data_IF_851971444417
#
_entry.id   IF_851971444417
#
_cell.length_a   1.000
_cell.length_b   1.000
_cell.length_c   1.000
_cell.angle_alpha   90.00
_cell.angle_beta   90.00
_cell.angle_gamma   90.00
#
_symmetry.space_group_name_H-M   'P 1'
#
loop_
_entity.id
_entity.type
_entity.pdbx_description
1 polymer ?
#
# COMPACT_ATOMS: atom_id res chain seq x y z
N UNK A 1 14.81 0.10 18.07
CA UNK A 1 15.68 -0.45 17.15
C UNK A 1 14.32 -0.95 16.47
N UNK A 2 14.47 -0.54 14.55
CA UNK A 2 13.40 -0.74 13.61
C UNK A 2 13.72 -2.30 13.78
N UNK A 3 12.78 -3.04 13.71
CA UNK A 3 11.91 -4.59 13.82
C UNK A 3 11.45 -4.92 12.57
N UNK A 4 10.28 -3.78 12.42
CA UNK A 4 9.22 -3.86 11.90
C UNK A 4 9.03 -2.79 10.72
N UNK A 5 8.66 -2.89 9.49
CA UNK A 5 8.75 -1.97 8.72
C UNK A 5 7.50 -1.91 7.62
N UNK A 6 6.48 -1.28 8.29
CA UNK A 6 5.02 -1.66 7.18
C UNK A 6 4.82 -0.32 5.87
N UNK A 7 4.53 -1.21 5.17
CA UNK A 7 4.17 0.08 3.79
C UNK A 7 3.01 -0.25 3.08
N UNK A 8 2.45 1.38 2.77
CA UNK A 8 1.32 1.40 2.02
C UNK A 8 2.08 1.34 0.31
N UNK A 9 0.73 0.27 -0.09
CA UNK A 9 0.98 0.67 -1.75
C UNK A 9 -0.89 0.46 -2.44
N UNK A 10 -0.88 1.22 -3.14
CA UNK A 10 -2.18 1.52 -3.92
C UNK A 10 -1.89 0.89 -5.54
N UNK A 11 -0.35 -0.33 -5.66
CA UNK A 11 0.06 -0.71 -6.95
C UNK A 11 0.12 0.68 -8.31
N UNK A 12 0.49 1.76 -7.82
CA UNK A 12 0.48 2.97 -8.91
C UNK A 12 2.13 2.55 -8.80
N UNK A 13 2.56 3.57 -9.84
CA UNK A 13 4.00 4.03 -10.29
C UNK A 13 4.70 4.78 -9.09
N UNK A 14 4.05 5.92 -8.94
CA UNK A 14 4.49 6.52 -7.46
C UNK A 14 4.44 5.88 -5.95
N UNK A 15 3.65 4.96 -6.15
CA UNK A 15 3.65 4.01 -4.92
C UNK A 15 4.79 3.47 -4.57
N UNK A 16 5.38 2.63 -5.75
CA UNK A 16 6.10 1.86 -5.93
C UNK A 16 7.53 2.14 -5.32
N UNK A 17 7.68 3.47 -5.65
CA UNK A 17 8.96 4.46 -5.19
C UNK A 17 9.19 4.18 -3.72
N UNK A 18 8.13 4.21 -3.06
CA UNK A 18 7.42 4.78 -1.46
C UNK A 18 7.93 2.73 -0.77
N UNK A 19 7.29 2.07 -1.92
CA UNK A 19 7.98 0.95 -1.57
C UNK A 19 9.15 0.53 -1.87
N UNK A 20 9.90 0.51 -2.42
CA UNK A 20 11.45 0.23 -3.38
C UNK A 20 12.39 1.59 -1.45
N UNK A 21 11.82 2.61 -0.98
CA UNK A 21 12.59 2.88 -0.33
C UNK A 21 12.43 1.50 1.56
N UNK A 22 11.03 1.42 1.56
CA UNK A 22 10.68 0.56 2.66
C UNK A 22 11.73 -0.65 2.99
N UNK A 23 11.94 -1.27 1.54
CA UNK A 23 12.84 -2.64 1.30
C UNK A 23 13.93 -2.01 1.40
N UNK A 24 14.44 -0.94 0.93
CA UNK A 24 15.82 -0.66 1.58
C UNK A 24 15.80 -0.59 3.25
N UNK A 25 14.97 0.40 3.53
CA UNK A 25 15.00 0.75 4.49
C UNK A 25 14.93 -0.22 5.51
N UNK A 26 14.26 -1.32 5.42
CA UNK A 26 14.41 -3.09 5.99
C UNK A 26 15.24 -3.98 5.79
N UNK A 27 16.00 -3.24 4.57
CA UNK A 27 17.35 -4.52 4.64
C UNK A 27 18.58 -3.67 5.46
N UNK A 28 18.58 -2.39 5.86
CA UNK A 28 19.49 -1.97 6.35
C UNK A 28 19.43 -2.05 7.66
N UNK A 29 18.14 -2.53 8.17
CA UNK A 29 17.81 -3.00 9.59
C UNK A 29 17.78 -4.30 9.99
N UNK A 30 17.54 -5.01 8.81
CA UNK A 30 17.19 -6.63 9.53
C UNK A 30 15.73 -7.14 9.25
N UNK A 31 15.10 -6.04 9.05
CA UNK A 31 13.68 -5.94 9.71
C UNK A 31 12.72 -6.70 9.03
N UNK A 32 11.46 -7.03 9.43
CA UNK A 32 10.50 -7.47 8.55
C UNK A 32 9.61 -6.57 7.88
N UNK A 33 9.17 -6.97 6.84
CA UNK A 33 8.42 -5.65 6.29
C UNK A 33 6.66 -6.41 6.33
N UNK A 34 5.80 -5.75 6.24
CA UNK A 34 4.16 -5.93 6.43
C UNK A 34 3.57 -4.59 5.09
N UNK A 35 3.63 -5.55 4.07
CA UNK A 35 3.10 -4.60 2.68
C UNK A 35 1.55 -4.12 3.03
N UNK A 36 0.87 -3.35 2.78
CA UNK A 36 -0.54 -2.99 3.27
C UNK A 36 -1.12 -2.51 2.26
N UNK A 37 -2.29 -2.94 1.31
CA UNK A 37 -3.11 -2.11 0.57
C UNK A 37 -4.46 -2.16 1.52
N UNK A 38 -5.58 -1.11 0.65
CA UNK A 38 -7.07 -1.15 1.36
C UNK A 38 -7.60 -1.35 0.12
N UNK A 39 -8.75 -1.57 -0.11
CA UNK A 39 -9.68 -1.62 -1.12
C UNK A 39 -10.96 -1.49 -1.00
N UNK A 40 -12.06 -0.95 -1.91
CA UNK A 40 -13.28 -0.77 -1.46
C UNK A 40 -13.88 -1.87 -2.73
N UNK A 41 -15.47 -2.13 -2.23
CA UNK A 41 -15.86 -3.20 -3.15
C UNK A 41 -16.46 -2.02 -3.99
N UNK A 42 -16.60 -2.29 -5.30
CA UNK A 42 -17.20 -1.52 -6.28
C UNK A 42 -18.40 -1.87 -6.18
N UNK A 43 -19.56 -0.91 -6.56
CA UNK A 43 -20.99 -1.27 -6.15
C UNK A 43 -21.20 -2.05 -7.47
N UNK A 44 -22.41 -2.86 -7.01
CA UNK A 44 -22.69 -3.84 -8.59
C UNK A 44 -23.32 -2.81 -9.62
N UNK A 45 -23.77 -1.74 -9.72
CA UNK A 45 -24.19 -1.10 -10.60
C UNK A 45 -22.85 -0.48 -11.31
N UNK A 46 -21.79 -0.37 -10.50
CA UNK A 46 -20.49 0.61 -11.50
C UNK A 46 -19.83 -0.47 -12.07
N UNK A 47 -19.69 -2.02 -11.22
CA UNK A 47 -19.30 -3.25 -12.02
C UNK A 47 -20.20 -3.50 -13.21
N UNK A 48 -21.41 -3.43 -13.43
CA UNK A 48 -22.37 -3.54 -14.26
C UNK A 48 -22.21 -2.56 -15.12
N UNK A 49 -22.34 -1.41 -15.11
CA UNK A 49 -21.81 -0.34 -16.42
C UNK A 49 -19.82 -0.20 -16.98
N UNK A 50 -19.30 -0.51 -16.00
CA UNK A 50 -18.12 -0.74 -16.48
C UNK A 50 -18.04 -1.77 -17.06
N UNK A 51 -18.46 -3.14 -17.32
CA UNK A 51 -18.68 -4.21 -17.40
C UNK A 51 -19.33 -3.99 -19.19
N UNK A 52 -19.90 -3.43 -18.86
CA UNK A 52 -21.19 -2.80 -20.37
C UNK A 52 -20.16 -2.44 -21.24
N UNK A 53 -19.11 -1.52 -20.88
CA UNK A 53 -18.17 -0.47 -21.51
C UNK A 53 -17.40 -1.07 -22.08
N UNK A 54 -16.70 -2.21 -21.24
CA UNK A 54 -15.66 -2.62 -21.54
C UNK A 54 -15.74 -3.94 -22.65
N UNK A 55 -14.56 -3.82 -23.21
CA UNK A 55 -14.72 -5.02 -24.27
C UNK A 55 -14.12 -6.37 -23.39
N UNK A 56 -15.13 -7.60 -23.64
CA UNK A 56 -15.26 -9.21 -22.88
C UNK A 56 -14.33 -9.10 -22.65
N UNK A 57 -12.89 -9.17 -23.44
CA UNK A 57 -12.08 -9.49 -22.96
C UNK A 57 -11.04 -8.70 -21.78
N UNK A 58 -11.51 -7.88 -21.37
CA UNK A 58 -11.09 -6.60 -19.74
C UNK A 58 -12.28 -7.04 -19.17
N UNK A 59 -13.69 -7.32 -19.50
CA UNK A 59 -14.93 -7.35 -18.32
C UNK A 59 -14.09 -8.02 -17.06
N UNK A 60 -13.18 -8.86 -17.59
CA UNK A 60 -12.64 -10.17 -16.31
C UNK A 60 -12.02 -9.35 -15.27
N UNK A 61 -11.03 -8.29 -15.63
CA UNK A 61 -10.42 -7.78 -14.96
C UNK A 61 -10.44 -6.78 -14.62
N UNK A 62 -11.93 -6.40 -14.36
CA UNK A 62 -12.84 -5.55 -13.28
C UNK A 62 -12.57 -5.90 -12.19
N UNK A 63 -11.56 -6.57 -11.06
CA UNK A 63 -12.41 -6.93 -9.90
C UNK A 63 -11.27 -5.95 -9.34
N UNK A 64 -11.84 -5.43 -8.46
CA UNK A 64 -10.86 -4.53 -7.27
C UNK A 64 -9.59 -5.55 -6.43
N UNK A 65 -10.23 -6.51 -5.74
CA UNK A 65 -9.78 -7.78 -4.76
C UNK A 65 -8.63 -8.15 -5.90
N UNK A 66 -8.63 -8.71 -7.38
CA UNK A 66 -7.68 -9.52 -7.87
C UNK A 66 -6.48 -8.25 -8.25
N UNK A 67 -6.90 -7.36 -8.55
CA UNK A 67 -5.73 -6.28 -8.51
C UNK A 67 -4.78 -5.92 -7.06
N UNK A 68 -5.20 -5.58 -6.51
CA UNK A 68 -4.93 -6.03 -5.08
C UNK A 68 -4.18 -6.89 -4.55
N UNK A 69 -4.40 -7.88 -4.81
CA UNK A 69 -3.74 -9.39 -4.99
C UNK A 69 -2.26 -9.00 -5.61
N UNK A 70 -3.14 -8.95 -7.05
CA UNK A 70 -1.48 -8.72 -8.20
C UNK A 70 -0.71 -7.99 -7.42
N UNK A 71 -1.10 -6.83 -7.04
CA UNK A 71 -0.10 -5.88 -6.44
C UNK A 71 0.91 -6.43 -5.29
N UNK A 72 0.65 -7.03 -4.51
CA UNK A 72 0.83 -7.40 -3.08
C UNK A 72 1.74 -8.37 -3.94
N UNK A 73 1.26 -9.43 -4.54
CA UNK A 73 2.35 -10.47 -4.61
C UNK A 73 3.64 -10.00 -5.79
N UNK A 74 3.78 -8.63 -6.14
CA UNK A 74 4.32 -8.33 -7.02
C UNK A 74 5.73 -7.89 -5.68
N UNK A 75 4.95 -7.55 -4.70
CA UNK A 75 5.78 -6.74 -3.51
C UNK A 75 6.41 -7.58 -2.81
N UNK A 76 6.04 -8.83 -2.54
CA UNK A 76 6.28 -10.07 -2.01
C UNK A 76 7.55 -10.65 -2.54
N UNK A 77 7.30 -11.19 -3.98
CA UNK A 77 8.49 -11.29 -4.47
C UNK A 77 9.82 -10.55 -4.92
N UNK A 78 9.46 -9.46 -4.85
CA UNK A 78 10.68 -8.45 -4.44
C UNK A 78 11.57 -8.08 -3.53
N UNK A 79 10.56 -8.43 -2.45
CA UNK A 79 10.93 -8.41 -0.96
C UNK A 79 11.81 -10.32 -0.81
N UNK A 80 11.11 -10.86 -1.13
CA UNK A 80 11.73 -12.14 -1.25
C UNK A 80 13.06 -12.37 -2.13
N UNK A 81 13.05 -12.04 -3.33
CA UNK A 81 14.63 -12.27 -3.57
C UNK A 81 15.64 -10.49 -3.09
N UNK A 82 15.07 -10.13 -2.16
CA UNK A 82 16.21 -9.39 -1.29
C UNK A 82 16.42 -9.96 -0.08
N UNK A 83 15.69 -10.97 0.21
CA UNK A 83 15.97 -11.78 1.76
C UNK A 83 15.38 -11.44 2.68
N UNK A 84 13.89 -10.44 2.68
CA UNK A 84 13.30 -9.92 3.64
C UNK A 84 12.26 -11.21 3.98
N UNK A 85 11.94 -11.33 5.15
CA UNK A 85 11.05 -11.93 5.68
C UNK A 85 9.49 -10.83 5.66
N UNK A 86 8.37 -10.94 4.63
CA UNK A 86 7.48 -10.29 4.42
C UNK A 86 5.84 -10.55 4.35
N UNK A 87 5.20 -10.22 4.88
CA UNK A 87 3.62 -10.20 5.18
C UNK A 87 3.17 -9.68 3.90
N UNK A 88 1.90 -9.86 3.85
CA UNK A 88 1.14 -8.44 2.88
C UNK A 88 -0.21 -8.84 3.78
N UNK A 89 -0.99 -7.74 3.78
CA UNK A 89 -2.39 -7.79 3.60
C UNK A 89 -3.28 -6.77 3.02
N UNK A 90 -3.94 -7.28 2.78
CA UNK A 90 -5.65 -6.50 1.87
C UNK A 90 -6.32 -5.92 2.96
N UNK A 91 -7.16 -4.95 3.12
CA UNK A 91 -8.58 -5.28 3.80
C UNK A 91 -9.28 -3.76 3.17
N UNK A 92 -10.30 -4.45 3.14
CA UNK A 92 -11.56 -3.48 2.99
C UNK A 92 -11.65 -2.05 3.78
N UNK A 93 -11.72 -0.72 3.31
CA UNK A 93 -11.97 0.22 4.22
C UNK A 93 -11.51 1.42 3.80
N UNK A 94 -11.00 2.61 4.34
CA UNK A 94 -10.64 3.98 4.05
C UNK A 94 -9.09 3.56 4.01
N UNK A 95 -8.10 3.93 3.10
CA UNK A 95 -6.54 3.69 3.07
C UNK A 95 -5.82 4.26 4.34
N UNK A 96 -6.32 5.24 5.12
CA UNK A 96 -5.51 6.08 5.97
C UNK A 96 -5.95 5.06 6.89
N UNK A 97 -7.17 4.18 7.51
CA UNK A 97 -7.01 3.45 8.32
C UNK A 97 -6.79 2.32 8.92
N UNK A 98 -7.13 1.50 7.26
CA UNK A 98 -6.32 0.32 7.22
C UNK A 98 -5.29 0.19 7.41
N UNK A 99 -4.13 0.98 6.91
CA UNK A 99 -2.91 1.38 7.03
C UNK A 99 -2.60 1.44 8.60
N UNK A 100 -3.36 2.40 9.28
CA UNK A 100 -2.92 2.13 10.22
C UNK A 100 -3.15 0.71 11.29
N UNK A 101 -4.20 0.69 11.12
CA UNK A 101 -4.71 -0.49 11.93
C UNK A 101 -3.67 -1.93 11.49
N UNK A 102 -3.15 -2.21 9.98
CA UNK A 102 -2.34 -3.09 9.56
C UNK A 102 -0.85 -2.68 10.52
N UNK A 103 -0.56 -1.54 10.68
CA UNK A 103 0.77 -1.21 11.39
C UNK A 103 0.60 -1.70 12.69
N UNK A 104 -0.80 -1.43 13.32
CA UNK A 104 -1.19 -1.73 14.95
C UNK A 104 -1.06 -3.19 14.90
N UNK A 105 -1.76 -4.11 14.65
CA UNK A 105 -1.32 -5.09 14.26
C UNK A 105 -0.37 -5.86 13.95
N UNK A 106 0.74 -5.44 13.70
CA UNK A 106 1.50 -6.27 13.21
C UNK A 106 3.31 -5.61 14.28
N UNK A 107 2.70 -4.59 15.14
CA UNK A 107 3.77 -4.07 15.96
C UNK A 107 4.74 -3.34 14.95
N UNK A 108 4.37 -2.58 13.64
CA UNK A 108 5.41 -1.74 13.21
C UNK A 108 6.16 -0.59 13.79
N UNK A 109 7.29 -0.44 13.78
CA UNK A 109 8.54 0.49 14.09
C UNK A 109 7.90 2.17 13.25
N UNK A 110 8.03 1.50 12.04
CA UNK A 110 7.40 2.75 11.09
C UNK A 110 6.33 2.38 9.74
N UNK A 111 5.95 3.13 9.72
CA UNK A 111 4.85 2.95 8.81
C UNK A 111 5.30 3.85 7.33
N UNK A 112 5.63 3.31 6.13
CA UNK A 112 5.96 4.12 4.98
C UNK A 112 5.00 4.53 4.13
N UNK A 113 4.56 5.40 3.53
CA UNK A 113 4.07 6.17 2.13
C UNK A 113 4.75 7.21 1.51
N UNK A 114 3.42 6.77 0.12
CA UNK A 114 4.29 8.17 -0.59
C UNK A 114 3.65 9.05 -0.68
N UNK A 115 4.04 10.72 -0.72
CA UNK A 115 3.68 11.60 -0.59
C UNK A 115 2.50 12.23 -1.62
N UNK A 116 1.83 11.31 -2.69
CA UNK A 116 1.24 11.47 -3.34
C UNK A 116 -0.13 12.70 -3.13
N UNK A 117 0.11 13.39 -4.13
CA UNK A 117 -0.83 15.09 -4.15
C UNK A 117 0.06 16.25 -3.82
N UNK A 118 1.23 16.12 -3.58
CA UNK A 118 1.80 16.89 -2.84
C UNK A 118 2.43 18.16 -4.22
N UNK A 119 1.82 18.11 -5.20
CA UNK A 119 2.08 18.69 -6.67
C UNK A 119 2.29 20.13 -6.35
N UNK A 120 1.26 20.25 -5.44
CA UNK A 120 1.36 22.28 -4.89
C UNK A 120 1.39 22.52 -3.46
N UNK A 121 2.73 21.86 -2.87
CA UNK A 121 3.22 21.87 -1.25
C UNK A 121 2.03 21.08 -0.60
N UNK A 122 1.11 20.62 -0.82
CA UNK A 122 0.19 19.92 -0.27
C UNK A 122 -0.19 18.62 0.07
N UNK A 123 0.37 18.37 1.11
CA UNK A 123 0.37 16.75 1.18
C UNK A 123 -1.16 15.60 0.97
N UNK A 124 -0.79 14.70 0.13
CA UNK A 124 -2.09 14.22 -0.05
C UNK A 124 -2.98 13.71 1.19
N UNK A 125 -4.22 13.08 0.61
CA UNK A 125 -4.79 12.95 1.82
C UNK A 125 -4.65 11.50 2.59
N UNK A 126 -4.30 10.44 1.79
CA UNK A 126 -4.13 9.43 3.03
C UNK A 126 -2.72 9.59 3.88
N UNK A 127 -0.96 10.37 3.15
CA UNK A 127 -0.11 10.31 3.85
C UNK A 127 -0.56 11.82 5.19
N UNK A 128 -1.50 12.65 4.72
CA UNK A 128 -2.19 13.45 5.69
C UNK A 128 -2.24 12.70 7.48
N UNK A 129 -3.43 12.11 6.17
CA UNK A 129 -4.65 10.94 7.88
C UNK A 129 -3.68 9.94 8.06
N UNK A 130 -2.84 9.69 7.66
CA UNK A 130 -1.48 8.55 8.39
C UNK A 130 -0.48 9.15 9.49
N UNK A 131 -0.39 10.35 9.41
CA UNK A 131 0.96 11.39 9.95
C UNK A 131 0.19 11.61 11.27
N UNK A 132 -1.51 11.78 11.13
CA UNK A 132 -1.97 11.96 12.07
C UNK A 132 -3.13 11.27 13.38
N UNK A 133 -3.16 9.83 12.78
CA UNK A 133 -3.56 8.66 13.19
C UNK A 133 -3.00 7.27 13.40
N UNK A 134 -1.23 7.73 13.08
CA UNK A 134 -0.33 6.09 12.75
C UNK A 134 -0.31 6.04 14.36
N UNK A 135 -0.16 4.44 14.77
CA UNK A 135 0.48 3.94 16.41
C UNK A 135 2.07 4.09 16.30
N UNK A 136 2.71 4.38 15.57
CA UNK A 136 3.81 4.63 15.17
C UNK A 136 4.22 5.30 14.30
N UNK A 137 6.09 5.67 14.36
CA UNK A 137 6.88 6.47 13.39
C UNK A 137 6.19 6.68 11.80
N UNK A 138 6.15 7.61 11.39
CA UNK A 138 5.35 7.67 9.77
C UNK A 138 6.70 8.46 9.00
N UNK A 139 7.10 7.77 7.77
CA UNK A 139 8.01 7.74 6.77
C UNK A 139 7.36 8.26 5.82
N UNK A 140 7.48 9.74 5.44
CA UNK A 140 6.65 10.04 4.35
C UNK A 140 7.73 10.63 2.80
N UNK A 141 7.75 9.25 1.95
CA UNK A 141 8.45 9.09 0.63
C UNK A 141 8.00 10.49 0.00
N UNK A 142 9.30 11.33 -0.71
CA UNK A 142 9.07 12.09 -1.82
C UNK A 142 8.80 10.98 -3.25
N UNK A 143 7.45 10.77 -3.99
CA UNK A 143 7.40 10.35 -4.66
C UNK A 143 7.55 10.81 -6.15
N UNK A 144 6.87 12.32 -5.90
CA UNK A 144 6.85 13.36 -7.60
C UNK A 144 7.84 14.16 -6.92
#
# INVERSE_FOLDING_TARGET
MIETVAVGTDGSETASKAVDFALDLATKYGAKVVVASSYRPVSEDRVRREQRDAPTDIQWSINPTQEVDATLKQVEQKAQAMGLRTVSEAREGDPADVLCDIAEQHGADVLVVGNRGMQRRVLGSVPNSVSHKAPCSVMIVKTT
#
